data_IF_195924300982
#
_entry.id   IF_195924300982
#
_cell.length_a   1.000
_cell.length_b   1.000
_cell.length_c   1.000
_cell.angle_alpha   90.00
_cell.angle_beta   90.00
_cell.angle_gamma   90.00
#
_symmetry.space_group_name_H-M   'P 1'
#
loop_
_entity.id
_entity.type
_entity.pdbx_description
1 polymer ?
#
# COMPACT_ATOMS: atom_id res chain seq x y z
N UNK A 1 -6.91 19.61 13.56
CA UNK A 1 -7.69 20.90 13.23
C UNK A 1 -8.98 20.25 12.92
N UNK A 2 -10.14 20.97 13.40
CA UNK A 2 -11.56 21.01 12.44
C UNK A 2 -11.52 20.41 10.98
N UNK A 3 -11.82 19.98 10.39
CA UNK A 3 -12.29 19.92 9.17
C UNK A 3 -13.03 20.60 8.92
N UNK A 4 -12.89 21.93 7.85
CA UNK A 4 -13.97 22.87 7.23
C UNK A 4 -15.09 22.09 5.63
N UNK A 5 -14.21 20.91 6.11
CA UNK A 5 -15.21 19.89 4.68
C UNK A 5 -16.52 19.49 5.80
N UNK A 6 -17.55 19.82 4.93
CA UNK A 6 -18.99 19.50 5.38
C UNK A 6 -19.01 18.20 5.77
N UNK A 7 -18.98 17.44 6.42
CA UNK A 7 -19.21 16.15 6.65
C UNK A 7 -20.85 15.80 6.09
N UNK A 8 -20.57 15.14 5.08
CA UNK A 8 -22.06 14.82 4.32
C UNK A 8 -22.58 14.00 5.39
N UNK A 9 -23.74 14.15 6.16
CA UNK A 9 -24.53 12.84 6.90
C UNK A 9 -25.05 11.93 5.36
N UNK A 10 -24.39 10.72 4.81
CA UNK A 10 -24.41 9.88 4.03
C UNK A 10 -25.73 9.08 5.02
N UNK A 11 -27.15 9.29 4.30
CA UNK A 11 -28.37 8.64 5.36
C UNK A 11 -28.02 7.58 5.43
N UNK A 12 -29.27 7.25 6.26
CA UNK A 12 -29.33 5.30 7.03
C UNK A 12 -28.87 4.21 5.52
N UNK A 13 -29.38 4.79 4.64
CA UNK A 13 -29.00 3.51 3.18
C UNK A 13 -26.96 3.71 2.76
N UNK A 14 -26.31 3.14 3.03
CA UNK A 14 -25.06 2.80 1.66
C UNK A 14 -25.40 3.04 0.41
N UNK A 15 -24.80 4.70 -0.27
CA UNK A 15 -24.92 4.39 -1.94
C UNK A 15 -25.27 3.66 -2.50
N UNK A 16 -25.76 3.39 -3.34
CA UNK A 16 -25.94 1.66 -4.46
C UNK A 16 -25.32 2.84 -5.67
N UNK A 17 -24.03 2.33 -5.74
CA UNK A 17 -23.21 2.61 -6.58
C UNK A 17 -21.82 2.58 -5.70
N UNK A 18 -21.49 1.58 -5.41
CA UNK A 18 -20.03 1.52 -4.86
C UNK A 18 -18.81 2.35 -5.53
N UNK A 19 -18.02 2.87 -5.45
CA UNK A 19 -17.02 3.25 -5.89
C UNK A 19 -15.53 1.96 -5.81
N UNK A 20 -15.78 1.18 -7.02
CA UNK A 20 -15.41 0.03 -6.45
C UNK A 20 -13.40 0.54 -7.52
N UNK A 21 -12.49 0.71 -6.86
CA UNK A 21 -11.14 0.48 -7.00
C UNK A 21 -10.21 -0.49 -6.81
N UNK A 22 -9.93 -1.18 -8.10
CA UNK A 22 -8.91 -2.43 -7.55
C UNK A 22 -7.68 -1.73 -8.20
N UNK A 23 -7.02 -1.71 -7.11
CA UNK A 23 -5.33 -1.65 -7.68
C UNK A 23 -4.79 -2.72 -7.57
N UNK A 24 -3.50 -3.18 -8.54
CA UNK A 24 -2.90 -4.32 -8.58
C UNK A 24 -1.53 -4.10 -8.47
N UNK A 25 -0.28 -4.69 -7.94
CA UNK A 25 1.07 -4.94 -8.55
C UNK A 25 1.38 -5.67 -9.01
N UNK A 26 2.11 -6.00 -9.98
CA UNK A 26 3.07 -6.90 -10.26
C UNK A 26 4.13 -7.02 -9.73
N UNK A 27 4.27 -8.34 -8.86
CA UNK A 27 5.52 -8.86 -7.64
C UNK A 27 6.01 -9.86 -7.95
N UNK A 28 7.51 -9.62 -8.45
CA UNK A 28 8.16 -10.64 -8.69
C UNK A 28 9.12 -11.26 -7.46
N UNK A 29 9.30 -12.07 -7.00
CA UNK A 29 10.37 -12.37 -5.99
C UNK A 29 11.83 -12.89 -7.20
N UNK A 30 12.62 -11.85 -5.91
CA UNK A 30 13.84 -11.98 -7.02
C UNK A 30 15.17 -13.16 -6.01
N UNK A 31 15.58 -13.26 -4.67
CA UNK A 31 16.30 -13.83 -3.85
C UNK A 31 16.11 -13.62 -2.25
N UNK A 32 16.02 -14.71 -1.40
CA UNK A 32 16.01 -14.33 -0.23
C UNK A 32 14.40 -13.70 -0.04
N UNK A 33 14.22 -12.68 0.94
CA UNK A 33 13.47 -11.62 0.97
C UNK A 33 13.64 -10.30 0.21
N UNK A 34 14.29 -10.35 -0.99
CA UNK A 34 13.96 -9.28 -2.24
C UNK A 34 12.24 -9.87 -2.65
N UNK A 35 11.77 -8.35 -3.02
CA UNK A 35 10.58 -8.34 -3.92
C UNK A 35 10.77 -7.47 -4.31
N UNK A 36 10.31 -7.49 -6.20
CA UNK A 36 10.04 -6.51 -7.22
C UNK A 36 8.68 -5.82 -7.07
N UNK A 37 8.27 -4.63 -6.88
CA UNK A 37 6.78 -4.56 -7.52
C UNK A 37 6.93 -3.45 -8.85
N UNK A 38 6.05 -3.67 -9.17
CA UNK A 38 5.93 -2.51 -10.43
C UNK A 38 4.55 -2.01 -10.77
N UNK A 39 3.96 -1.40 -10.91
CA UNK A 39 2.53 -0.60 -11.44
C UNK A 39 3.25 0.33 -12.24
N UNK A 40 2.79 0.07 -13.69
CA UNK A 40 2.89 1.40 -14.59
C UNK A 40 4.10 2.02 -14.64
N UNK A 41 4.40 2.98 -14.75
CA UNK A 41 5.62 3.57 -14.20
C UNK A 41 6.35 3.61 -12.68
N UNK A 42 5.57 2.99 -11.89
CA UNK A 42 6.63 2.69 -10.49
C UNK A 42 6.80 1.68 -10.13
N UNK A 43 8.20 1.68 -10.35
CA UNK A 43 8.50 0.35 -9.57
C UNK A 43 9.26 0.30 -7.98
N UNK A 44 9.22 -0.33 -7.48
CA UNK A 44 9.80 -0.60 -5.83
C UNK A 44 10.22 -1.69 -5.71
N UNK A 45 10.75 -1.83 -4.55
CA UNK A 45 11.69 -3.29 -4.15
C UNK A 45 11.45 -3.32 -2.50
N UNK A 46 11.23 -4.09 -2.05
CA UNK A 46 10.98 -4.48 -0.74
C UNK A 46 11.80 -5.47 -0.24
N UNK A 47 12.23 -5.59 0.66
CA UNK A 47 13.27 -6.25 1.60
C UNK A 47 12.65 -6.39 3.18
N UNK A 48 13.26 -7.89 3.53
CA UNK A 48 13.29 -8.01 5.17
C UNK A 48 14.39 -8.11 5.70
N UNK A 49 14.32 -7.64 7.01
CA UNK A 49 15.78 -7.57 7.53
C UNK A 49 16.45 -9.15 8.19
N UNK A 50 17.96 -9.48 8.29
CA UNK A 50 18.17 -10.53 8.40
C UNK A 50 17.34 -11.70 9.23
N UNK A 51 17.15 -11.20 10.69
CA UNK A 51 16.46 -12.36 11.61
C UNK A 51 15.21 -12.91 10.78
N UNK A 52 14.40 -12.41 9.20
CA UNK A 52 13.43 -12.71 8.41
C UNK A 52 14.00 -13.51 7.13
N UNK A 53 15.52 -13.60 6.94
CA UNK A 53 15.73 -13.86 5.55
C UNK A 53 16.51 -12.87 4.40
N UNK A 54 15.90 -11.74 5.19
CA UNK A 54 16.42 -10.69 3.81
C UNK A 54 17.83 -10.15 4.20
N UNK A 55 18.21 -9.57 3.20
CA UNK A 55 19.08 -8.28 3.63
C UNK A 55 18.97 -7.03 4.27
N UNK A 56 18.06 -6.44 4.11
CA UNK A 56 17.52 -4.98 5.51
C UNK A 56 18.30 -4.13 4.23
N UNK A 57 18.74 -3.94 2.43
CA UNK A 57 18.51 -3.59 1.48
C UNK A 57 17.67 -2.38 1.55
N UNK A 58 16.22 -2.88 1.50
CA UNK A 58 15.14 -1.98 1.00
C UNK A 58 13.95 -1.86 2.14
N UNK A 59 13.36 -0.72 2.05
CA UNK A 59 11.84 -0.85 3.06
C UNK A 59 11.04 -1.96 3.06
N UNK A 60 10.72 -2.88 4.49
CA UNK A 60 9.90 -3.61 4.75
C UNK A 60 8.59 -3.38 4.05
N UNK A 61 7.92 -4.64 3.29
CA UNK A 61 6.43 -4.15 3.27
C UNK A 61 5.30 -3.73 3.80
N UNK A 62 5.56 -4.04 5.04
CA UNK A 62 4.73 -3.05 6.00
C UNK A 62 5.33 -1.64 6.59
N UNK A 63 6.17 -1.16 5.57
CA UNK A 63 6.72 0.24 5.83
C UNK A 63 6.06 0.82 5.10
N UNK A 64 5.46 0.35 3.64
CA UNK A 64 4.94 0.87 2.06
C UNK A 64 3.38 0.91 2.80
N UNK A 65 3.14 -0.31 3.77
CA UNK A 65 1.36 -0.39 4.15
C UNK A 65 0.95 0.82 5.22
N UNK A 66 1.96 1.21 5.70
CA UNK A 66 2.47 1.92 7.12
C UNK A 66 2.13 3.54 6.64
N UNK A 67 3.42 3.49 5.42
CA UNK A 67 3.42 5.04 4.36
C UNK A 67 1.98 5.08 3.92
N UNK A 68 1.26 4.36 3.51
CA UNK A 68 0.19 4.40 2.24
C UNK A 68 -0.90 5.04 3.16
N UNK A 69 -0.98 4.85 4.57
CA UNK A 69 -2.14 4.91 5.34
C UNK A 69 -1.77 6.22 6.23
N UNK A 70 -0.55 6.87 6.35
CA UNK A 70 -0.14 7.89 6.92
C UNK A 70 -0.34 8.99 6.18
N UNK A 71 -0.69 8.96 4.51
CA UNK A 71 -0.86 10.27 3.81
C UNK A 71 -2.63 10.10 3.65
#
# INVERSE_FOLDING_TARGET
MPSDIPQSVVGKELPKGKFQSTVSVKSEHIEKMLHKGTREKFTFYSDEPPRLGGDDNFPSPLTYIAGGIGF
#
